data_IF_458092046620
#
_entry.id   IF_458092046620
#
_cell.length_a   1.000
_cell.length_b   1.000
_cell.length_c   1.000
_cell.angle_alpha   90.00
_cell.angle_beta   90.00
_cell.angle_gamma   90.00
#
_symmetry.space_group_name_H-M   'P 1'
#
loop_
_entity.id
_entity.type
_entity.pdbx_description
1 polymer ?
#
# COMPACT_ATOMS: atom_id res chain seq x y z
N UNK A 1 20.48 6.03 7.13
CA UNK A 1 19.89 5.76 8.27
C UNK A 1 21.11 5.97 9.34
N UNK A 2 21.94 5.88 9.37
CA UNK A 2 23.26 6.45 10.26
C UNK A 2 23.21 8.10 10.74
N UNK A 3 23.03 8.43 9.45
CA UNK A 3 23.16 9.41 9.65
C UNK A 3 21.82 10.66 10.26
N UNK A 4 20.68 9.75 9.77
CA UNK A 4 19.79 10.08 10.64
C UNK A 4 18.88 10.26 11.51
N UNK A 5 19.46 9.13 12.03
CA UNK A 5 19.92 8.65 13.82
C UNK A 5 20.68 9.84 14.44
N UNK A 6 22.11 10.01 14.16
CA UNK A 6 22.99 11.35 14.75
C UNK A 6 22.18 12.59 14.52
N UNK A 7 21.79 12.82 13.63
CA UNK A 7 21.15 14.00 13.16
C UNK A 7 19.77 14.17 13.64
N UNK A 8 19.06 13.27 14.56
CA UNK A 8 17.69 12.93 15.04
C UNK A 8 16.52 13.86 13.90
N UNK A 9 16.87 13.13 13.18
CA UNK A 9 15.67 13.84 11.55
C UNK A 9 15.28 12.35 10.71
N UNK A 10 13.91 12.85 10.03
CA UNK A 10 13.41 11.83 8.99
C UNK A 10 14.65 11.27 8.30
N UNK A 11 14.28 10.13 7.87
CA UNK A 11 14.86 9.28 6.42
C UNK A 11 15.38 9.72 5.42
N UNK A 12 13.96 11.24 4.70
CA UNK A 12 13.62 12.01 4.18
C UNK A 12 14.50 13.31 4.13
N UNK A 13 14.60 13.76 5.13
CA UNK A 13 15.37 15.09 5.90
C UNK A 13 16.89 14.34 5.17
N UNK A 14 17.21 13.67 6.22
CA UNK A 14 18.41 13.00 5.88
C UNK A 14 19.11 12.61 3.92
N UNK A 15 18.28 12.28 3.52
CA UNK A 15 18.41 11.61 2.15
C UNK A 15 18.34 13.03 1.43
N UNK A 16 17.66 14.00 1.65
CA UNK A 16 17.75 15.68 1.21
C UNK A 16 18.75 16.62 1.64
N UNK A 17 19.32 16.10 2.29
CA UNK A 17 20.67 17.08 2.85
C UNK A 17 21.66 16.30 2.67
N UNK A 18 22.20 14.93 1.97
CA UNK A 18 23.21 14.46 1.41
C UNK A 18 22.78 14.09 0.18
N UNK A 19 22.09 14.87 -0.73
CA UNK A 19 22.21 14.20 -1.98
C UNK A 19 23.28 14.50 -3.23
N UNK A 20 24.26 15.53 -1.94
CA UNK A 20 25.52 15.91 -3.00
C UNK A 20 26.56 14.84 -2.82
N UNK A 21 26.13 13.47 -2.01
CA UNK A 21 27.05 12.28 -1.56
C UNK A 21 27.50 11.85 -2.83
N UNK A 22 28.45 11.42 -3.00
CA UNK A 22 29.32 10.47 -4.09
C UNK A 22 28.33 9.08 -4.24
N UNK A 23 27.79 8.36 -3.09
CA UNK A 23 27.02 7.47 -3.02
C UNK A 23 25.00 7.72 -3.51
N UNK A 24 25.40 8.88 -3.14
CA UNK A 24 23.48 9.26 -3.63
C UNK A 24 23.53 9.40 -4.73
N UNK A 25 25.00 10.47 -5.51
CA UNK A 25 24.72 10.91 -6.97
C UNK A 25 24.71 9.64 -7.64
N UNK A 26 24.98 8.80 -7.56
CA UNK A 26 24.68 7.61 -8.55
C UNK A 26 23.48 6.60 -8.25
N UNK A 27 22.70 7.44 -7.44
CA UNK A 27 21.45 6.68 -7.24
C UNK A 27 19.68 7.49 -8.03
N UNK A 28 19.02 7.40 -8.19
CA UNK A 28 17.86 8.41 -9.03
C UNK A 28 17.31 8.99 -7.12
N UNK A 29 17.85 8.86 -6.37
CA UNK A 29 17.11 9.66 -5.02
C UNK A 29 17.54 11.12 -5.44
N UNK A 30 17.80 11.62 -6.42
CA UNK A 30 17.71 13.15 -6.65
C UNK A 30 16.70 13.67 -7.46
N UNK A 31 16.21 12.62 -8.33
CA UNK A 31 14.79 12.38 -9.17
C UNK A 31 13.88 12.15 -8.13
N UNK A 32 14.09 11.28 -7.37
CA UNK A 32 12.82 10.90 -6.17
C UNK A 32 12.40 12.41 -5.23
N UNK A 33 13.86 12.91 -5.05
CA UNK A 33 13.42 13.78 -4.04
C UNK A 33 13.04 15.73 -4.75
N UNK A 34 13.43 15.53 -5.49
CA UNK A 34 12.85 16.27 -6.91
C UNK A 34 10.82 16.36 -7.36
N UNK A 35 10.97 15.19 -7.39
CA UNK A 35 9.76 14.42 -7.91
C UNK A 35 8.77 14.75 -6.15
N UNK A 36 9.22 14.45 -4.98
CA UNK A 36 8.28 14.72 -4.02
C UNK A 36 8.10 16.60 -3.44
N UNK A 37 9.10 17.17 -4.05
CA UNK A 37 9.55 18.26 -3.58
C UNK A 37 8.24 19.37 -4.27
N UNK A 38 8.12 18.65 -5.85
CA UNK A 38 7.62 19.40 -6.99
C UNK A 38 6.11 19.13 -6.10
N UNK A 39 5.57 17.91 -6.12
CA UNK A 39 4.31 17.56 -5.26
C UNK A 39 3.94 18.17 -4.32
N UNK A 40 4.56 18.67 -3.41
CA UNK A 40 4.50 19.26 -2.05
C UNK A 40 4.17 20.41 -2.21
N UNK A 41 4.56 21.29 -3.35
CA UNK A 41 4.40 22.97 -3.31
C UNK A 41 3.27 22.62 -4.21
N UNK A 42 2.59 21.74 -5.04
CA UNK A 42 1.22 22.01 -5.89
C UNK A 42 0.12 21.04 -5.49
N UNK A 43 0.32 20.31 -4.53
CA UNK A 43 -0.89 18.95 -3.95
C UNK A 43 -1.93 19.67 -3.77
N UNK A 44 -2.26 20.90 -3.25
CA UNK A 44 -3.40 21.56 -2.47
C UNK A 44 -4.11 22.40 -4.07
N UNK A 45 -3.52 22.44 -4.77
CA UNK A 45 -4.08 23.53 -6.47
C UNK A 45 -4.10 22.18 -7.11
N UNK A 46 -4.11 20.65 -6.99
CA UNK A 46 -4.57 19.52 -8.07
C UNK A 46 -5.69 18.85 -7.55
N UNK A 47 -6.50 18.19 -8.57
CA UNK A 47 -7.42 17.13 -8.13
C UNK A 47 -6.17 15.82 -7.45
N UNK A 48 -7.14 15.29 -6.68
CA UNK A 48 -6.52 13.52 -5.82
C UNK A 48 -5.94 12.75 -7.35
N UNK A 49 -6.92 12.71 -7.93
CA UNK A 49 -6.81 12.09 -9.05
C UNK A 49 -5.49 12.38 -10.17
N UNK A 50 -5.34 13.52 -9.97
CA UNK A 50 -4.24 13.61 -11.30
C UNK A 50 -3.06 14.07 -9.95
N UNK A 51 -2.92 14.14 -9.09
CA UNK A 51 -1.78 14.19 -8.12
C UNK A 51 -1.46 12.25 -8.03
N UNK A 52 -2.73 11.46 -7.74
CA UNK A 52 -1.97 9.99 -8.02
C UNK A 52 -1.01 9.77 -8.97
N UNK A 53 -2.02 10.31 -10.29
CA UNK A 53 -1.24 10.06 -11.65
C UNK A 53 -0.33 10.27 -11.71
N UNK A 54 -0.39 11.80 -11.50
CA UNK A 54 1.27 12.09 -11.67
C UNK A 54 2.22 12.01 -11.12
N UNK A 55 2.21 11.40 -9.81
CA UNK A 55 3.56 11.04 -8.76
C UNK A 55 3.50 9.13 -9.49
N UNK A 56 2.63 8.41 -9.59
CA UNK A 56 2.83 7.21 -10.31
C UNK A 56 3.16 7.43 -11.35
N UNK A 57 3.46 8.09 -12.24
CA UNK A 57 3.73 8.21 -13.76
C UNK A 57 5.38 8.59 -13.17
N UNK A 58 5.25 9.60 -12.74
CA UNK A 58 6.63 10.12 -12.68
C UNK A 58 7.59 9.07 -11.89
N UNK A 59 7.28 8.86 -10.87
CA UNK A 59 8.04 7.23 -9.78
C UNK A 59 8.25 6.32 -10.97
N UNK A 60 7.89 6.12 -11.87
CA UNK A 60 7.56 4.59 -12.99
C UNK A 60 7.84 3.56 -12.30
N UNK A 61 6.39 3.72 -10.80
CA UNK A 61 6.05 2.33 -10.75
C UNK A 61 5.08 1.83 -10.98
N UNK A 62 4.22 2.59 -11.56
CA UNK A 62 3.15 1.56 -12.81
C UNK A 62 4.10 1.24 -14.21
N UNK A 63 4.73 1.79 -14.70
CA UNK A 63 5.41 0.67 -15.85
C UNK A 63 6.71 0.12 -15.21
N UNK A 64 6.89 -0.15 -13.84
CA UNK A 64 7.85 -0.99 -13.30
C UNK A 64 6.68 -2.25 -12.93
N UNK A 65 5.56 -2.33 -12.59
CA UNK A 65 4.38 -3.06 -12.12
C UNK A 65 4.55 -4.18 -13.99
N UNK A 66 4.16 -3.40 -14.67
CA UNK A 66 3.65 -3.37 -15.73
C UNK A 66 4.89 -4.54 -16.66
N UNK A 67 6.43 -4.04 -16.42
CA UNK A 67 7.39 -4.79 -16.78
C UNK A 67 7.59 -6.21 -16.23
N UNK A 68 6.91 -6.28 -14.67
CA UNK A 68 7.19 -7.11 -14.27
C UNK A 68 6.45 -8.52 -14.06
N UNK A 69 4.68 -8.32 -14.47
CA UNK A 69 3.94 -8.80 -14.94
C UNK A 69 3.14 -8.85 -13.72
N UNK A 70 3.09 -7.79 -12.64
CA UNK A 70 2.76 -8.26 -11.72
C UNK A 70 1.46 -7.29 -11.74
N UNK A 71 0.29 -7.95 -12.27
CA UNK A 71 -1.56 -7.59 -12.89
C UNK A 71 -1.94 -7.57 -11.37
N UNK A 72 -1.76 -8.25 -10.54
CA UNK A 72 -2.49 -7.84 -9.17
C UNK A 72 -2.55 -6.98 -8.72
N UNK A 73 -1.41 -6.12 -8.63
CA UNK A 73 -0.58 -5.29 -8.00
C UNK A 73 -1.44 -3.60 -9.15
N UNK A 74 -1.67 -4.01 -10.83
CA UNK A 74 -1.89 -3.41 -11.09
C UNK A 74 -3.09 -3.12 -11.09
N UNK A 75 -4.50 -3.77 -10.74
CA UNK A 75 -5.50 -4.01 -10.43
C UNK A 75 -5.79 -3.49 -9.34
N UNK A 76 -5.17 -3.52 -8.33
CA UNK A 76 -4.87 -2.49 -6.70
C UNK A 76 -4.47 -1.50 -7.53
N UNK A 77 -4.06 -0.87 -8.26
CA UNK A 77 -3.37 0.69 -8.76
C UNK A 77 -4.94 1.17 -9.32
N UNK A 78 -5.41 0.21 -10.48
CA UNK A 78 -6.64 1.06 -10.78
C UNK A 78 -7.89 0.88 -9.48
N UNK A 79 -8.13 -0.12 -8.40
CA UNK A 79 -9.28 0.16 -8.13
C UNK A 79 -8.60 1.54 -6.92
N UNK A 80 -7.45 1.82 -6.27
CA UNK A 80 -7.05 3.11 -6.01
C UNK A 80 -7.81 4.59 -6.63
N UNK A 81 -7.20 4.33 -8.00
CA UNK A 81 -7.36 5.76 -8.80
C UNK A 81 -9.08 5.58 -8.70
N UNK A 82 -10.06 4.38 -9.01
CA UNK A 82 -11.17 4.46 -8.57
C UNK A 82 -11.77 4.93 -7.26
N UNK A 83 -11.37 4.85 -6.22
CA UNK A 83 -11.66 5.22 -4.64
C UNK A 83 -11.80 6.88 -4.93
N UNK A 84 -10.40 7.17 -5.20
CA UNK A 84 -10.20 8.85 -5.38
C UNK A 84 -11.20 9.07 -6.15
N UNK A 85 -11.30 8.73 -7.54
CA UNK A 85 -12.21 9.51 -8.54
C UNK A 85 -13.50 9.67 -7.34
N UNK A 86 -14.49 8.20 -7.25
CA UNK A 86 -15.52 8.24 -6.79
C UNK A 86 -15.80 9.43 -5.02
N UNK A 87 -14.65 9.33 -4.22
CA UNK A 87 -14.41 10.42 -3.26
C UNK A 87 -14.26 11.56 -3.75
N UNK A 88 -13.75 12.01 -4.61
CA UNK A 88 -13.66 13.80 -5.26
C UNK A 88 -15.18 13.97 -6.03
N UNK A 89 -15.78 13.05 -6.39
CA UNK A 89 -17.48 12.62 -7.11
C UNK A 89 -18.32 13.40 -5.82
N UNK A 90 -17.64 12.61 -4.89
CA UNK A 90 -19.03 13.10 -3.34
C UNK A 90 -18.72 13.78 -2.33
N UNK A 91 -17.40 14.67 -2.67
CA UNK A 91 -16.92 15.55 -1.38
C UNK A 91 -17.50 16.50 -1.73
N UNK A 92 -17.58 16.99 -2.96
CA UNK A 92 -17.70 18.00 -3.37
C UNK A 92 -16.63 18.91 -3.19
N UNK A 93 -16.78 20.14 -2.59
CA UNK A 93 -16.05 21.41 -2.07
C UNK A 93 -14.55 21.10 -1.18
N UNK A 94 -15.47 19.96 -0.67
CA UNK A 94 -14.06 19.85 0.56
C UNK A 94 -13.26 18.91 0.19
N UNK A 95 -12.56 18.39 -1.11
CA UNK A 95 -12.02 17.73 -1.72
C UNK A 95 -10.25 17.90 -1.05
N UNK A 96 -9.53 17.33 -0.25
CA UNK A 96 -8.17 18.06 0.24
C UNK A 96 -7.60 16.34 0.20
N UNK A 97 -6.40 16.09 0.08
CA UNK A 97 -5.06 15.12 0.63
C UNK A 97 -5.63 14.66 1.81
N UNK A 98 -5.77 15.49 2.95
CA UNK A 98 -5.50 15.02 4.06
C UNK A 98 -7.13 14.26 4.43
N UNK A 99 -8.32 15.17 4.06
CA UNK A 99 -9.75 14.40 4.04
C UNK A 99 -9.93 13.02 3.62
N UNK A 100 -8.86 12.97 2.15
CA UNK A 100 -8.47 11.57 1.76
C UNK A 100 -8.18 10.86 2.52
N UNK A 101 -7.09 10.98 3.15
CA UNK A 101 -6.01 10.46 4.46
C UNK A 101 -6.92 9.61 5.10
N UNK A 102 -7.77 10.54 6.14
CA UNK A 102 -8.45 10.27 6.98
C UNK A 102 -9.96 9.69 6.81
N UNK A 103 -10.44 10.04 5.71
CA UNK A 103 -11.52 8.73 5.00
C UNK A 103 -11.00 7.51 4.72
N UNK A 104 -9.71 6.96 4.05
CA UNK A 104 -8.87 6.02 3.48
C UNK A 104 -8.78 5.23 5.32
N UNK A 105 -8.32 5.72 5.83
CA UNK A 105 -7.76 5.89 7.78
C UNK A 105 -9.42 5.01 8.38
N UNK A 106 -10.19 5.90 8.04
CA UNK A 106 -11.91 5.02 8.40
C UNK A 106 -11.92 4.18 7.78
N UNK A 107 -12.02 3.79 6.58
CA UNK A 107 -12.58 2.88 5.49
C UNK A 107 -11.76 1.20 6.20
N UNK A 108 -10.41 1.32 6.48
CA UNK A 108 -9.60 0.50 6.78
C UNK A 108 -10.22 0.00 8.31
N UNK A 109 -10.65 0.41 9.37
CA UNK A 109 -10.98 0.29 10.65
C UNK A 109 -12.46 -0.11 10.74
N UNK A 110 -13.58 0.57 9.37
CA UNK A 110 -14.77 0.10 9.43
C UNK A 110 -14.86 -0.75 8.54
N UNK A 111 -14.09 -1.83 7.98
CA UNK A 111 -14.15 -2.70 7.29
C UNK A 111 -14.30 -4.13 8.53
N UNK A 112 -12.87 -3.52 9.44
CA UNK A 112 -13.37 -4.59 10.60
C UNK A 112 -14.52 -4.62 11.06
N UNK A 113 -15.14 -3.31 11.85
CA UNK A 113 -16.11 -3.47 12.51
C UNK A 113 -17.65 -3.40 11.84
N UNK A 114 -17.68 -3.12 10.76
CA UNK A 114 -19.01 -3.07 10.33
C UNK A 114 -19.61 -4.40 9.46
N UNK A 115 -20.47 -5.21 10.35
CA UNK A 115 -21.24 -6.32 9.78
C UNK A 115 -21.31 -7.47 10.75
N UNK A 116 -21.89 -7.50 12.08
CA UNK A 116 -22.39 -8.19 13.31
C UNK A 116 -23.13 -9.60 12.28
N UNK A 117 -23.54 -8.57 11.18
CA UNK A 117 -24.31 -10.20 10.81
C UNK A 117 -24.01 -10.72 9.15
N UNK A 118 -22.97 -10.27 8.71
CA UNK A 118 -22.64 -10.84 7.68
C UNK A 118 -21.49 -12.10 7.72
N UNK A 119 -21.72 -13.24 6.62
CA UNK A 119 -20.74 -14.13 6.67
C UNK A 119 -19.13 -12.92 5.95
N UNK A 120 -17.84 -13.42 6.95
CA UNK A 120 -17.15 -12.86 6.42
C UNK A 120 -15.99 -13.56 5.49
N UNK A 121 -16.02 -13.82 4.21
CA UNK A 121 -14.83 -14.39 3.54
C UNK A 121 -13.67 -13.77 3.33
N UNK A 122 -12.26 -14.68 3.85
CA UNK A 122 -11.55 -14.04 4.27
C UNK A 122 -9.93 -15.55 3.93
N UNK A 123 -9.32 -14.61 3.61
CA UNK A 123 -7.93 -16.39 3.26
C UNK A 123 -7.36 -16.12 5.23
N UNK A 124 -7.47 -17.45 5.26
CA UNK A 124 -6.11 -18.00 6.56
C UNK A 124 -5.65 -16.84 7.33
N UNK A 125 -5.15 -16.07 6.36
CA UNK A 125 -3.29 -14.98 6.80
C UNK A 125 -4.12 -14.31 7.33
N UNK A 126 -5.65 -13.91 6.63
CA UNK A 126 -6.47 -12.41 6.90
C UNK A 126 -6.49 -12.88 8.24
N UNK A 127 -7.23 -13.99 8.68
CA UNK A 127 -8.17 -14.44 9.69
C UNK A 127 -6.75 -14.78 11.24
N UNK A 128 -5.41 -14.40 11.14
CA UNK A 128 -4.80 -14.79 12.01
C UNK A 128 -4.89 -13.44 13.63
N UNK A 129 -5.11 -13.91 13.97
CA UNK A 129 -5.53 -13.26 15.52
C UNK A 129 -6.94 -12.87 15.61
N UNK A 130 -8.16 -13.30 14.88
CA UNK A 130 -9.26 -13.34 14.83
C UNK A 130 -9.62 -14.05 15.91
N UNK A 131 -11.23 -14.03 16.16
CA UNK A 131 -12.03 -14.76 16.33
C UNK A 131 -13.36 -15.12 16.18
N UNK A 132 -13.75 -16.19 15.63
CA UNK A 132 -15.21 -16.50 14.93
C UNK A 132 -16.43 -17.10 16.17
N UNK A 133 -17.08 -16.87 15.94
CA UNK A 133 -18.21 -18.29 16.93
C UNK A 133 -18.47 -19.35 15.91
N UNK A 134 -18.04 -19.31 14.75
CA UNK A 134 -18.47 -20.59 13.39
C UNK A 134 -17.17 -20.29 12.48
N UNK A 135 -16.82 -21.04 11.75
CA UNK A 135 -15.58 -20.85 11.16
C UNK A 135 -16.36 -22.11 10.09
N UNK A 136 -15.96 -21.90 8.99
CA UNK A 136 -16.07 -22.94 7.39
C UNK A 136 -14.96 -22.59 7.31
N UNK A 137 -13.58 -23.41 6.82
CA UNK A 137 -12.72 -24.30 6.36
C UNK A 137 -12.62 -24.22 4.68
N UNK A 138 -12.71 -23.54 3.57
CA UNK A 138 -12.81 -24.77 2.43
C UNK A 138 -11.76 -24.33 1.25
N UNK A 139 -11.65 -25.30 0.70
CA UNK A 139 -10.71 -25.83 -0.04
C UNK A 139 -9.44 -26.36 0.84
N UNK A 140 -9.56 -27.29 1.66
CA UNK A 140 -8.34 -28.34 2.32
C UNK A 140 -8.23 -29.75 1.14
N UNK A 141 -7.87 -29.00 0.27
CA UNK A 141 -7.33 -30.10 -0.54
C UNK A 141 -5.90 -30.09 -0.53
N UNK A 142 -5.17 -31.73 -0.81
CA UNK A 142 -4.11 -31.62 -0.78
C UNK A 142 -3.47 -30.54 -2.11
N UNK A 143 -2.27 -29.96 -1.81
CA UNK A 143 -1.57 -29.14 -2.75
C UNK A 143 -2.15 -27.63 -2.69
N UNK A 144 -3.24 -27.34 -1.67
CA UNK A 144 -4.11 -25.96 -1.84
C UNK A 144 -3.84 -25.73 -0.59
N UNK A 145 -4.13 -26.27 0.70
CA UNK A 145 -3.87 -26.45 1.92
C UNK A 145 -3.91 -27.93 2.66
N UNK A 146 -2.89 -28.24 3.09
CA UNK A 146 -1.33 -27.86 2.98
C UNK A 146 -0.78 -27.53 1.88
N UNK A 147 -0.17 -26.42 1.67
CA UNK A 147 0.47 -25.69 0.44
C UNK A 147 1.68 -27.05 -0.27
N UNK A 148 1.84 -26.68 -2.06
CA UNK A 148 2.85 -28.03 -2.04
C UNK A 148 4.08 -27.57 -1.67
N UNK A 149 4.38 -26.49 -0.91
CA UNK A 149 5.78 -26.01 -0.61
C UNK A 149 5.92 -26.67 1.08
N UNK A 150 4.74 -27.20 1.34
CA UNK A 150 4.91 -28.01 2.80
C UNK A 150 5.21 -29.42 2.91
N UNK A 151 6.25 -29.93 2.12
CA UNK A 151 6.67 -31.12 1.53
C UNK A 151 7.46 -31.68 2.61
N UNK A 152 7.68 -31.29 4.26
CA UNK A 152 8.57 -32.07 5.02
C UNK A 152 7.32 -31.65 6.27
N UNK A 153 7.66 -32.31 6.78
CA UNK A 153 6.78 -32.71 8.70
C UNK A 153 6.58 -31.40 9.28
N UNK A 154 7.92 -30.60 9.25
CA UNK A 154 7.90 -29.95 10.14
C UNK A 154 7.02 -28.19 9.62
N UNK A 155 7.90 -28.16 8.17
CA UNK A 155 6.41 -27.67 7.35
C UNK A 155 5.05 -27.40 7.25
N UNK A 156 4.47 -28.85 7.36
CA UNK A 156 3.30 -28.94 7.59
C UNK A 156 2.70 -28.65 8.86
N UNK A 157 3.33 -29.09 9.74
CA UNK A 157 3.06 -28.09 11.41
C UNK A 157 3.27 -26.85 11.79
N UNK A 158 3.90 -26.27 10.99
CA UNK A 158 4.33 -24.81 11.16
C UNK A 158 2.75 -24.24 10.13
N UNK A 159 2.77 -24.57 8.69
CA UNK A 159 1.31 -24.49 7.90
C UNK A 159 0.33 -24.82 8.87
N UNK A 160 0.36 -25.74 9.32
CA UNK A 160 -1.39 -25.96 10.15
C UNK A 160 -1.36 -25.60 11.27
N UNK A 161 -0.39 -24.85 12.47
CA UNK A 161 -0.29 -24.20 13.55
C UNK A 161 -0.83 -23.31 13.38
#
# INVERSE_FOLDING_TARGET
>A
KAYAEEANCSLYDALKENLDTDLIKRSKAMEYVRMIEKYRAIYDQMQLTDLLSGVLSESGYEQMLRTSGEEDRLDNLAELKQAIFDFERKAGEEVTLGNYLDHAALFTNMDQAAKAEAVKLMTVHAAKGLEFPAVFLCGLSEGIFPGKRANTRDKLEEELA
#
